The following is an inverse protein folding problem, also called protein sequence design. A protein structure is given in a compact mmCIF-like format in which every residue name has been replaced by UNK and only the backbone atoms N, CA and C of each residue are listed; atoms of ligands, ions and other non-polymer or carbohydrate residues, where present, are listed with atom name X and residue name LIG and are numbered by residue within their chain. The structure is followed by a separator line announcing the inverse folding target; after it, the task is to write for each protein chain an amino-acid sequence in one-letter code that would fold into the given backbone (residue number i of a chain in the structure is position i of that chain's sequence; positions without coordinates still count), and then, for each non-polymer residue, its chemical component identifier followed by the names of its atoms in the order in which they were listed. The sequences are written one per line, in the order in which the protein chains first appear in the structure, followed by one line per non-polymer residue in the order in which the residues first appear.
data_IF_624993752780
#
_entry.id   IF_624993752780
#
_cell.length_a   1.000
_cell.length_b   1.000
_cell.length_c   1.000
_cell.angle_alpha   90.00
_cell.angle_beta   90.00
_cell.angle_gamma   90.00
#
_symmetry.space_group_name_H-M   'P 1'
#
loop_
_entity.id
_entity.type
_entity.pdbx_description
1 polymer ?
#
# COMPACT_ATOMS: atom_id res chain seq x y z
N UNK A 1 5.97 -4.30 17.86
CA UNK A 1 6.64 -5.59 18.11
C UNK A 1 5.95 -7.04 18.72
N UNK A 2 6.52 -8.11 17.66
CA UNK A 2 5.63 -9.74 18.08
C UNK A 2 6.85 -10.36 18.02
N UNK A 3 6.85 -11.49 19.47
CA UNK A 3 8.10 -11.86 19.75
C UNK A 3 7.17 -13.35 19.54
N UNK A 4 7.57 -14.44 18.92
CA UNK A 4 7.10 -15.99 19.04
C UNK A 4 8.01 -16.50 19.01
N UNK A 5 7.71 -17.45 19.65
CA UNK A 5 8.52 -18.81 20.26
C UNK A 5 7.90 -20.30 19.81
N UNK A 6 8.19 -21.16 19.10
CA UNK A 6 7.82 -22.22 18.60
C UNK A 6 9.09 -23.36 18.91
N UNK A 7 8.66 -24.75 19.66
CA UNK A 7 8.95 -25.19 19.81
C UNK A 7 9.00 -26.37 18.51
N UNK A 8 10.33 -26.81 17.72
CA UNK A 8 10.53 -27.46 17.18
C UNK A 8 11.21 -29.18 17.59
N UNK A 9 10.38 -29.91 16.07
CA UNK A 9 10.21 -31.22 16.46
C UNK A 9 10.76 -32.20 15.35
N UNK A 10 11.71 -32.50 14.75
CA UNK A 10 12.10 -33.63 13.48
C UNK A 10 11.19 -34.57 13.95
N UNK A 11 10.92 -35.21 12.62
CA UNK A 11 10.42 -36.79 12.55
C UNK A 11 11.44 -37.88 11.98
N UNK A 12 11.88 -38.62 13.47
CA UNK A 12 12.67 -39.86 12.80
C UNK A 12 11.46 -40.76 12.55
N UNK A 13 12.59 -41.16 11.36
CA UNK A 13 11.93 -42.07 10.73
C UNK A 13 12.26 -43.47 10.92
N UNK A 14 13.47 -43.67 11.90
CA UNK A 14 13.62 -45.25 12.13
C UNK A 14 12.76 -45.12 13.86
N UNK A 15 12.74 -44.65 14.40
CA UNK A 15 11.95 -44.73 15.81
C UNK A 15 10.35 -44.65 15.17
N UNK A 16 10.02 -43.73 14.17
CA UNK A 16 8.84 -42.97 14.20
C UNK A 16 8.04 -42.11 15.42
N UNK A 17 8.92 -41.65 16.04
CA UNK A 17 8.54 -40.65 17.09
C UNK A 17 8.90 -38.90 16.36
N UNK A 18 8.15 -38.25 17.40
CA UNK A 18 8.74 -36.70 17.14
C UNK A 18 10.08 -36.35 18.07
N UNK A 19 10.85 -35.96 17.81
CA UNK A 19 12.36 -35.77 18.81
C UNK A 19 12.05 -34.33 18.69
N UNK A 20 12.16 -33.50 19.74
CA UNK A 20 12.66 -32.47 20.16
C UNK A 20 13.79 -31.74 19.91
N UNK A 21 13.93 -31.27 18.92
CA UNK A 21 15.52 -30.18 18.49
C UNK A 21 15.47 -28.66 19.19
N UNK A 22 14.67 -28.22 20.04
CA UNK A 22 14.81 -27.24 20.77
C UNK A 22 13.53 -26.06 20.28
N UNK A 23 13.87 -24.69 20.87
CA UNK A 23 12.69 -23.86 19.91
C UNK A 23 13.43 -22.69 19.08
N UNK A 24 12.88 -22.66 17.85
CA UNK A 24 13.34 -21.68 17.14
C UNK A 24 11.84 -20.20 17.78
N UNK A 25 13.06 -19.28 17.73
CA UNK A 25 12.38 -17.71 18.59
C UNK A 25 12.55 -16.39 17.31
N UNK A 26 10.93 -15.66 17.26
CA UNK A 26 11.24 -14.87 16.06
C UNK A 26 10.83 -13.41 16.84
N UNK A 27 11.54 -12.56 16.08
CA UNK A 27 11.36 -11.25 16.59
C UNK A 27 11.34 -10.28 15.32
N UNK A 28 9.40 -10.02 15.82
CA UNK A 28 9.41 -9.04 14.64
C UNK A 28 9.16 -7.54 14.98
N UNK A 29 9.91 -6.49 14.57
CA UNK A 29 9.82 -5.00 14.73
C UNK A 29 9.25 -4.13 13.54
N UNK A 30 7.83 -3.62 14.07
CA UNK A 30 7.77 -2.97 12.26
C UNK A 30 7.45 -1.18 13.09
N UNK A 31 8.53 -0.51 12.03
CA UNK A 31 9.06 0.90 12.30
C UNK A 31 8.94 1.75 11.13
N UNK A 32 7.52 3.15 11.70
CA UNK A 32 7.04 3.85 10.77
C UNK A 32 7.74 4.95 11.07
N UNK A 33 8.56 5.77 9.71
CA UNK A 33 9.29 6.60 9.70
C UNK A 33 8.74 7.48 9.20
N UNK A 34 8.81 8.83 9.56
CA UNK A 34 8.17 10.07 9.02
C UNK A 34 8.91 10.85 7.56
N UNK A 35 10.51 10.99 8.35
CA UNK A 35 10.99 11.67 7.14
C UNK A 35 11.62 10.17 6.32
N UNK A 36 11.69 10.56 4.86
CA UNK A 36 12.13 9.50 4.12
C UNK A 36 13.60 9.29 3.79
N UNK A 37 14.36 10.59 4.24
CA UNK A 37 15.69 10.79 3.91
C UNK A 37 16.36 9.55 4.27
N UNK A 38 15.54 9.69 5.86
CA UNK A 38 16.54 8.25 7.29
C UNK A 38 16.05 7.35 7.01
N UNK A 39 15.63 6.79 5.58
CA UNK A 39 15.04 5.24 5.68
C UNK A 39 16.61 4.74 5.62
N UNK A 40 17.72 4.64 4.60
CA UNK A 40 18.91 4.27 4.74
C UNK A 40 19.63 3.77 5.49
N UNK A 41 19.84 5.20 6.39
CA UNK A 41 20.36 4.98 8.27
C UNK A 41 19.82 3.80 8.72
N UNK A 42 18.30 4.42 8.11
CA UNK A 42 17.79 2.83 10.02
C UNK A 42 18.08 1.77 9.55
N UNK A 43 17.73 1.63 7.81
CA UNK A 43 18.30 -0.17 7.62
C UNK A 43 19.32 -0.55 7.32
N UNK A 44 20.61 0.23 7.28
CA UNK A 44 21.90 0.03 8.51
C UNK A 44 22.08 -0.01 9.72
N UNK A 45 21.10 0.25 10.53
CA UNK A 45 21.23 0.36 11.67
C UNK A 45 20.51 -1.01 12.16
N UNK A 46 19.44 -1.15 11.38
CA UNK A 46 18.69 -2.73 11.48
C UNK A 46 19.47 -4.03 11.49
N UNK A 47 20.26 -4.00 10.11
CA UNK A 47 21.51 -4.60 9.90
C UNK A 47 22.21 -4.98 10.66
N UNK A 48 22.87 -3.73 11.58
CA UNK A 48 23.72 -3.76 12.60
C UNK A 48 23.36 -4.61 13.79
N UNK A 49 22.23 -4.27 13.89
CA UNK A 49 21.25 -4.84 15.41
C UNK A 49 20.97 -6.07 15.18
N UNK A 50 21.18 -6.88 13.75
CA UNK A 50 21.36 -8.59 13.45
C UNK A 50 20.05 -8.46 12.83
N UNK A 51 18.80 -7.55 12.34
CA UNK A 51 18.10 -7.79 11.07
C UNK A 51 18.34 -8.88 10.34
N UNK A 52 18.06 -10.38 9.94
CA UNK A 52 17.88 -11.34 8.98
C UNK A 52 17.18 -11.33 7.80
N UNK A 53 16.20 -10.42 8.06
CA UNK A 53 14.54 -10.63 7.25
C UNK A 53 14.21 -8.86 7.06
N UNK A 54 14.20 -8.05 5.95
CA UNK A 54 13.51 -6.89 6.29
C UNK A 54 12.57 -7.23 5.47
N UNK A 55 11.29 -6.61 5.35
CA UNK A 55 10.06 -6.72 4.48
C UNK A 55 9.69 -4.86 4.46
N UNK A 56 10.27 -4.28 2.94
CA UNK A 56 10.18 -3.08 3.03
C UNK A 56 10.90 -2.24 2.39
N UNK A 57 11.27 -0.64 2.22
CA UNK A 57 9.92 0.21 3.01
C UNK A 57 9.00 0.38 2.37
N UNK A 58 7.52 0.76 2.78
CA UNK A 58 6.65 1.03 2.03
C UNK A 58 6.44 2.46 2.56
N UNK A 59 6.35 3.34 1.46
CA UNK A 59 5.76 4.22 1.60
C UNK A 59 4.10 4.69 1.18
N UNK A 60 3.72 5.47 2.21
CA UNK A 60 2.26 5.97 2.24
C UNK A 60 1.97 7.70 2.20
N UNK A 61 1.25 8.44 1.83
CA UNK A 61 0.96 9.43 1.89
C UNK A 61 0.37 9.76 3.58
N UNK A 62 0.75 11.02 4.33
CA UNK A 62 0.79 10.94 5.61
C UNK A 62 -0.56 11.25 6.11
N UNK A 63 -1.23 12.50 5.53
CA UNK A 63 -1.91 13.02 5.28
C UNK A 63 -2.62 12.70 3.75
N UNK A 64 -4.26 12.42 3.47
CA UNK A 64 -4.21 12.44 2.17
C UNK A 64 -5.93 12.72 1.65
N UNK A 65 -5.76 14.18 2.56
CA UNK A 65 -7.16 14.45 2.95
C UNK A 65 -7.76 15.62 2.11
N UNK A 66 -6.63 16.66 1.56
CA UNK A 66 -6.86 17.02 0.70
C UNK A 66 -6.84 16.72 -0.85
N UNK A 67 -6.04 15.70 -1.10
CA UNK A 67 -5.74 15.17 -2.43
C UNK A 67 -7.07 14.49 -3.03
N UNK A 68 -7.76 13.63 -1.60
CA UNK A 68 -8.86 12.51 -1.92
C UNK A 68 -9.76 13.98 -2.31
N UNK A 69 -9.97 15.07 -1.10
CA UNK A 69 -11.02 15.79 -1.43
C UNK A 69 -11.24 16.61 -3.22
N UNK A 70 -10.04 17.14 -3.37
CA UNK A 70 -10.20 17.17 -4.69
C UNK A 70 -10.17 16.21 -6.14
N UNK A 71 -9.72 14.79 -5.91
CA UNK A 71 -10.05 13.77 -6.54
C UNK A 71 -11.55 13.79 -6.57
N UNK A 72 -12.02 13.82 -5.55
CA UNK A 72 -13.79 14.00 -5.69
C UNK A 72 -14.27 14.95 -6.16
N UNK A 73 -14.01 16.29 -6.06
CA UNK A 73 -14.54 17.33 -6.95
C UNK A 73 -14.42 16.98 -8.34
N UNK A 74 -13.58 16.72 -8.49
CA UNK A 74 -12.93 16.56 -10.30
C UNK A 74 -14.13 15.63 -10.35
N UNK A 75 -14.15 14.11 -9.45
CA UNK A 75 -15.00 13.03 -10.15
C UNK A 75 -16.43 13.24 -10.48
N UNK A 76 -16.92 13.57 -9.33
CA UNK A 76 -18.21 14.35 -9.68
C UNK A 76 -18.25 15.81 -10.56
N UNK A 77 -17.68 16.14 -10.82
CA UNK A 77 -17.84 17.46 -12.33
C UNK A 77 -18.06 16.66 -13.17
N UNK A 78 -17.03 15.65 -13.56
CA UNK A 78 -16.61 14.65 -14.82
C UNK A 78 -17.96 13.42 -14.92
N UNK A 79 -18.31 13.06 -13.92
CA UNK A 79 -19.85 12.42 -13.76
C UNK A 79 -21.19 13.35 -13.83
N UNK A 80 -21.04 14.29 -13.73
CA UNK A 80 -22.47 15.51 -14.44
C UNK A 80 -22.17 15.93 -15.53
N UNK A 81 -21.09 16.13 -16.31
CA UNK A 81 -20.47 16.71 -17.60
C UNK A 81 -21.27 15.19 -18.56
N UNK A 82 -20.84 14.19 -18.04
CA UNK A 82 -21.22 12.84 -18.82
C UNK A 82 -22.54 12.87 -18.76
N UNK A 83 -23.33 12.88 -17.73
CA UNK A 83 -24.85 12.62 -17.38
C UNK A 83 -26.01 14.13 -18.60
N UNK A 84 -24.99 14.90 -18.32
CA UNK A 84 -25.71 16.34 -19.03
C UNK A 84 -25.61 15.41 -20.54
N UNK A 85 -24.47 15.15 -20.87
CA UNK A 85 -24.68 15.05 -22.50
C UNK A 85 -25.44 14.01 -22.61
N UNK A 86 -25.62 12.52 -22.18
CA UNK A 86 -26.55 11.72 -22.10
C UNK A 86 -27.89 12.63 -22.35
N UNK A 87 -28.22 13.37 -21.41
CA UNK A 87 -29.66 14.15 -21.36
C UNK A 87 -29.76 14.68 -22.65
N UNK A 88 -29.50 15.57 -23.16
CA UNK A 88 -29.22 16.25 -24.09
C UNK A 88 -29.90 15.28 -25.07
N UNK A 89 -28.58 14.11 -25.41
CA UNK A 89 -28.77 13.21 -26.32
C UNK A 89 -30.41 12.68 -26.05
N UNK A 90 -31.10 12.34 -25.07
CA UNK A 90 -32.60 11.94 -24.84
C UNK A 90 -33.25 12.95 -25.07
N UNK A 91 -32.97 14.09 -25.09
CA UNK A 91 -34.24 15.27 -25.76
C UNK A 91 -34.36 16.47 -24.12
N UNK A 92 -33.65 15.93 -22.88
CA UNK A 92 -33.77 16.81 -21.63
C UNK A 92 -32.69 17.88 -21.85
N UNK A 93 -32.90 18.71 -20.91
CA UNK A 93 -32.33 20.04 -21.07
C UNK A 93 -31.19 19.88 -19.35
N UNK A 94 -31.15 19.01 -18.72
CA UNK A 94 -30.69 19.14 -17.48
C UNK A 94 -30.70 17.72 -16.46
N UNK A 95 -30.04 17.48 -15.55
CA UNK A 95 -29.73 16.88 -14.80
C UNK A 95 -29.98 16.76 -13.49
N UNK A 96 -30.49 16.43 -12.91
CA UNK A 96 -30.59 15.90 -10.89
C UNK A 96 -30.10 14.89 -10.71
N UNK A 97 -29.41 15.02 -9.32
CA UNK A 97 -28.59 14.15 -8.84
C UNK A 97 -29.89 13.35 -7.85
N UNK A 98 -29.67 11.84 -7.72
CA UNK A 98 -30.52 11.37 -7.49
C UNK A 98 -30.07 9.97 -5.92
N UNK A 99 -28.59 9.43 -6.51
CA UNK A 99 -27.99 8.95 -5.36
C UNK A 99 -26.56 9.48 -5.64
N UNK A 100 -25.70 9.33 -4.86
CA UNK A 100 -23.85 9.47 -4.97
C UNK A 100 -23.79 8.61 -3.61
N UNK A 101 -23.20 7.25 -4.23
CA UNK A 101 -21.97 6.43 -3.65
C UNK A 101 -20.67 6.53 -3.67
N UNK A 102 -19.96 6.15 -2.70
CA UNK A 102 -18.34 7.08 -2.63
C UNK A 102 -18.17 5.36 -2.37
N UNK A 103 -16.75 5.26 -2.77
CA UNK A 103 -15.96 4.05 -2.63
C UNK A 103 -14.45 3.91 -2.63
N UNK A 104 -13.87 4.39 -1.68
CA UNK A 104 -12.49 4.63 -1.17
C UNK A 104 -11.67 3.70 -1.40
N UNK A 105 -11.05 3.43 -2.20
CA UNK A 105 -10.24 2.40 -2.51
C UNK A 105 -8.77 2.88 -1.63
N UNK A 106 -8.84 2.16 -0.65
CA UNK A 106 -7.39 2.35 0.62
C UNK A 106 -6.39 1.84 -0.21
N UNK A 107 -5.88 1.38 -1.26
CA UNK A 107 -4.84 0.49 -2.06
C UNK A 107 -4.03 1.71 -3.14
N UNK A 108 -3.33 2.79 -2.44
CA UNK A 108 -2.29 3.09 -3.10
C UNK A 108 -1.52 2.02 -3.87
N UNK A 109 -1.93 1.87 -5.07
CA UNK A 109 -0.99 1.24 -5.96
C UNK A 109 0.08 1.62 -5.50
N UNK A 110 1.02 0.98 -4.95
CA UNK A 110 2.14 0.72 -4.81
C UNK A 110 2.62 0.83 -6.21
N UNK A 111 3.16 1.13 -6.92
CA UNK A 111 4.48 0.77 -8.30
C UNK A 111 5.38 -0.05 -7.48
N UNK A 112 5.91 -0.69 -7.33
CA UNK A 112 6.62 -1.70 -6.79
C UNK A 112 7.54 -1.14 -8.08
N UNK A 113 8.39 -0.20 -7.43
CA UNK A 113 9.34 -0.66 -8.05
C UNK A 113 10.32 -1.63 -8.52
N UNK A 114 10.76 -1.48 -9.79
CA UNK A 114 11.10 -2.91 -10.56
C UNK A 114 12.24 -3.17 -9.47
N UNK A 115 12.13 -4.42 -9.31
CA UNK A 115 13.16 -5.58 -8.27
C UNK A 115 14.11 -5.73 -8.84
N UNK A 116 15.09 -4.41 -8.26
CA UNK A 116 16.69 -4.09 -8.53
C UNK A 116 17.30 -6.10 -8.36
N UNK A 117 17.39 -6.58 -9.14
CA UNK A 117 18.29 -7.75 -9.22
C UNK A 117 19.89 -7.05 -8.65
N UNK A 118 19.71 -7.35 -7.59
CA UNK A 118 21.40 -6.48 -6.60
C UNK A 118 21.69 -8.32 -7.13
N UNK A 119 22.83 -8.09 -8.00
CA UNK A 119 23.71 -9.08 -7.88
C UNK A 119 25.16 -8.70 -7.10
N UNK A 120 25.16 -9.31 -6.41
CA UNK A 120 25.93 -8.93 -4.92
C UNK A 120 27.97 -8.79 -5.84
N UNK A 121 27.75 -7.30 -5.90
CA UNK A 121 29.43 -6.36 -5.73
C UNK A 121 29.43 -5.41 -4.57
N UNK A 122 30.23 -6.51 -3.57
CA UNK A 122 30.23 -5.23 -2.44
C UNK A 122 31.03 -3.85 -3.28
N UNK A 123 29.72 -2.72 -2.89
CA UNK A 123 29.97 -1.41 -2.51
C UNK A 123 29.85 -1.20 -1.62
N UNK A 124 30.64 -0.85 -1.01
CA UNK A 124 30.97 -0.49 0.98
C UNK A 124 29.34 1.45 0.52
N UNK A 125 27.94 0.96 0.77
CA UNK A 125 27.32 2.39 0.91
C UNK A 125 26.10 1.24 0.72
N UNK A 126 25.02 1.92 1.46
CA UNK A 126 23.42 1.60 1.34
C UNK A 126 22.83 2.29 0.09
N UNK A 127 22.22 0.97 -1.03
CA UNK A 127 21.50 1.55 -2.22
C UNK A 127 20.48 2.72 -1.91
N UNK A 128 20.69 3.67 -2.78
CA UNK A 128 19.65 4.91 -2.27
C UNK A 128 18.08 4.46 -2.66
N UNK A 129 17.63 4.35 -1.48
CA UNK A 129 15.86 4.31 -1.63
C UNK A 129 15.48 5.88 -1.90
N UNK A 130 14.76 5.70 -3.08
CA UNK A 130 13.81 6.35 -3.51
C UNK A 130 12.77 6.44 -3.49
N UNK A 131 11.94 7.18 -2.77
CA UNK A 131 10.22 7.04 -2.65
C UNK A 131 9.89 7.13 -4.13
N UNK A 132 8.95 6.07 -4.48
CA UNK A 132 8.34 6.35 -5.53
C UNK A 132 7.29 7.06 -5.46
N UNK A 133 6.27 7.30 -6.50
CA UNK A 133 5.04 8.30 -6.43
C UNK A 133 4.43 7.33 -6.23
N UNK A 134 3.13 8.12 -4.69
CA UNK A 134 2.41 7.49 -4.39
C UNK A 134 0.63 7.66 -4.82
N UNK A 135 0.07 7.29 -5.62
CA UNK A 135 -1.17 7.60 -6.36
C UNK A 135 -2.13 7.32 -4.89
N UNK A 136 -3.24 8.14 -5.00
CA UNK A 136 -4.62 8.17 -4.11
C UNK A 136 -5.92 8.54 -5.10
N UNK A 137 -6.66 7.56 -4.60
CA UNK A 137 -8.03 7.22 -5.87
C UNK A 137 -9.34 7.49 -4.55
N UNK A 138 -10.02 7.97 -5.50
CA UNK A 138 -11.72 7.98 -5.32
C UNK A 138 -12.49 7.75 -6.41
N UNK A 139 -13.23 6.86 -5.69
CA UNK A 139 -14.32 6.50 -7.13
C UNK A 139 -15.96 6.68 -6.76
N UNK A 140 -15.97 7.29 -7.14
CA UNK A 140 -17.36 7.95 -7.56
C UNK A 140 -18.54 7.31 -7.85
N UNK A 141 -20.03 6.65 -7.74
CA UNK A 141 -20.69 6.20 -8.48
C UNK A 141 -21.95 7.62 -8.41
N UNK A 142 -22.22 8.07 -9.30
CA UNK A 142 -23.65 8.93 -9.27
C UNK A 142 -24.42 8.60 -10.34
N UNK A 143 -26.23 8.66 -9.58
CA UNK A 143 -27.46 8.15 -10.24
C UNK A 143 -27.92 9.66 -10.21
N UNK A 144 -28.02 10.06 -11.73
CA UNK A 144 -28.76 11.17 -12.50
C UNK A 144 -30.35 10.83 -13.19
N UNK A 145 -31.17 11.62 -12.60
CA UNK A 145 -32.53 11.94 -13.10
C UNK A 145 -32.55 13.12 -14.28
N UNK A 146 -32.50 12.49 -15.28
CA UNK A 146 -32.80 13.50 -17.00
C UNK A 146 -34.32 14.67 -16.65
N UNK A 147 -33.47 15.71 -16.66
CA UNK A 147 -35.27 16.82 -16.32
C UNK A 147 -35.34 17.39 -17.31
N UNK A 148 -36.48 18.67 -17.67
CA UNK A 148 -36.64 19.72 -18.53
C UNK A 148 -36.44 20.86 -17.78
#
# INVERSE_FOLDING_TARGET
TRINLNARFDYDQQTRDQVFRGYEASNQVSVKLRDTEEVGNVLDALVQAGANNINGPRFSVSDDTQPKAEARRRALERARSMAMDYARVAGYSNVRVLKIAESVQGNAREYAADAIMVTAQRSAGAPPVQPGMVETGVTVSVTYEAVN
#
